data_IF_419564280968
#
_entry.id   IF_419564280968
#
_cell.length_a   1.000
_cell.length_b   1.000
_cell.length_c   1.000
_cell.angle_alpha   90.00
_cell.angle_beta   90.00
_cell.angle_gamma   90.00
#
_symmetry.space_group_name_H-M   'P 1'
#
loop_
_entity.id
_entity.type
_entity.pdbx_description
1 polymer ?
#
# COMPACT_ATOMS: atom_id res chain seq x y z
N UNK A 1 6.52 14.02 0.83
CA UNK A 1 4.79 14.46 1.42
C UNK A 1 5.24 15.41 1.98
N UNK A 2 4.19 16.71 1.58
CA UNK A 2 4.03 17.65 2.95
C UNK A 2 3.56 17.09 4.40
N UNK A 3 3.98 17.77 4.80
CA UNK A 3 3.66 16.98 6.71
C UNK A 3 2.42 17.40 6.90
N UNK A 4 1.91 18.02 6.65
CA UNK A 4 0.45 18.05 6.56
C UNK A 4 -0.29 16.80 6.05
N UNK A 5 0.15 16.20 5.00
CA UNK A 5 0.17 15.18 4.76
C UNK A 5 0.40 13.66 5.31
N UNK A 6 1.12 13.34 5.73
CA UNK A 6 2.04 12.65 6.66
C UNK A 6 0.93 12.35 7.85
N UNK A 7 0.53 13.73 8.38
CA UNK A 7 -0.46 13.65 9.55
C UNK A 7 -1.77 12.72 9.74
N UNK A 8 -1.82 12.53 8.10
CA UNK A 8 -3.23 12.03 7.34
C UNK A 8 -3.47 10.23 7.15
N UNK A 9 -1.76 10.28 7.41
CA UNK A 9 -1.67 8.87 7.17
C UNK A 9 -1.19 7.88 8.73
N UNK A 10 -1.70 7.04 8.69
CA UNK A 10 -1.45 5.60 9.72
C UNK A 10 0.12 4.67 8.73
N UNK A 11 1.05 4.79 9.78
CA UNK A 11 1.72 3.22 8.66
C UNK A 11 1.70 2.18 10.13
N UNK A 12 1.61 1.08 9.73
CA UNK A 12 1.50 0.13 10.62
C UNK A 12 2.13 -1.21 10.07
N UNK A 13 3.66 -1.70 10.57
CA UNK A 13 3.92 -2.75 10.39
C UNK A 13 3.19 -4.15 11.09
N UNK A 14 2.79 -4.86 9.79
CA UNK A 14 2.31 -6.39 9.89
C UNK A 14 2.92 -7.64 8.95
N UNK A 15 2.30 -8.59 9.32
CA UNK A 15 2.31 -9.67 8.23
C UNK A 15 0.88 -9.30 7.56
N UNK A 16 1.08 -9.64 5.92
CA UNK A 16 0.43 -9.99 5.20
C UNK A 16 -0.48 -11.09 5.01
N UNK A 17 -1.45 -11.57 5.43
CA UNK A 17 -2.31 -12.59 6.00
C UNK A 17 -2.64 -13.26 4.60
N UNK A 18 -2.86 -12.29 3.60
CA UNK A 18 -3.57 -13.08 2.64
C UNK A 18 -2.68 -13.50 1.70
N UNK A 19 -1.17 -12.94 1.92
CA UNK A 19 -0.11 -13.28 0.81
C UNK A 19 0.71 -14.80 1.03
N UNK A 20 1.15 -15.63 0.11
CA UNK A 20 2.07 -16.81 0.65
C UNK A 20 2.76 -17.02 1.63
N UNK A 21 2.30 -17.76 2.57
CA UNK A 21 3.73 -17.63 3.73
C UNK A 21 3.95 -16.20 4.47
N UNK A 22 2.78 -15.27 4.37
CA UNK A 22 2.88 -14.71 5.44
C UNK A 22 3.98 -13.30 5.15
N UNK A 23 4.51 -13.10 4.43
CA UNK A 23 5.06 -12.24 4.41
C UNK A 23 5.42 -10.65 5.79
N UNK A 24 6.41 -10.11 5.77
CA UNK A 24 6.28 -8.35 6.28
C UNK A 24 5.97 -7.98 5.99
N UNK A 25 4.89 -6.97 6.41
CA UNK A 25 4.35 -5.89 5.14
C UNK A 25 4.40 -4.59 5.99
N UNK A 26 4.45 -3.43 5.33
CA UNK A 26 3.76 -2.17 6.11
C UNK A 26 2.79 -1.29 4.97
N UNK A 27 1.64 -1.28 5.82
CA UNK A 27 0.54 -0.90 5.41
C UNK A 27 0.10 0.83 5.34
N UNK A 28 0.06 1.34 4.52
CA UNK A 28 -0.19 2.66 4.62
C UNK A 28 -1.93 3.12 4.84
N UNK A 29 -2.68 3.62 5.72
CA UNK A 29 -3.65 3.90 6.54
C UNK A 29 -4.45 5.12 6.12
N UNK A 30 -5.23 6.01 5.23
CA UNK A 30 -6.13 7.10 5.83
C UNK A 30 -6.76 6.87 6.84
N UNK A 31 -5.89 8.11 7.90
CA UNK A 31 -7.13 8.41 8.73
C UNK A 31 -8.49 9.01 8.51
N UNK A 32 -9.12 8.58 8.23
CA UNK A 32 -10.90 9.03 8.12
C UNK A 32 -11.36 9.59 9.18
N UNK A 33 -10.68 11.04 9.83
CA UNK A 33 -11.28 11.62 10.87
C UNK A 33 -13.14 12.28 11.38
N UNK A 34 -13.51 11.58 10.19
CA UNK A 34 -15.17 11.65 10.02
C UNK A 34 -15.81 10.58 10.33
N UNK A 35 -15.20 9.08 9.67
CA UNK A 35 -15.97 7.96 9.83
C UNK A 35 -15.09 7.26 11.47
N UNK A 36 -14.10 8.02 11.76
CA UNK A 36 -13.39 7.27 12.49
C UNK A 36 -13.04 5.95 12.02
N UNK A 37 -12.35 6.00 11.16
CA UNK A 37 -11.77 4.68 10.72
C UNK A 37 -10.53 4.58 9.70
N UNK A 38 -9.90 3.70 9.69
CA UNK A 38 -8.36 3.72 9.26
C UNK A 38 -8.75 2.92 7.41
N UNK A 39 -8.28 3.62 6.66
CA UNK A 39 -9.14 3.20 5.59
C UNK A 39 -7.87 2.99 4.68
N UNK A 40 -7.30 1.94 4.04
CA UNK A 40 -6.31 1.27 3.14
C UNK A 40 -5.69 1.78 2.43
N UNK A 41 -4.70 2.50 2.05
CA UNK A 41 -4.00 3.15 0.68
C UNK A 41 -3.40 2.49 0.14
N UNK A 42 -2.17 1.60 0.77
CA UNK A 42 -1.40 0.84 0.14
C UNK A 42 -0.96 -0.63 1.24
N UNK A 43 -0.38 -1.35 0.49
CA UNK A 43 0.49 -2.41 1.43
C UNK A 43 1.91 -2.13 0.86
N UNK A 44 3.25 -2.59 1.49
CA UNK A 44 3.97 -2.69 0.68
C UNK A 44 4.68 -3.87 1.52
N UNK A 45 4.92 -5.05 0.69
CA UNK A 45 5.57 -6.46 1.63
C UNK A 45 7.00 -6.34 1.11
N UNK A 46 7.84 -7.52 1.91
CA UNK A 46 9.03 -7.62 1.50
C UNK A 46 9.33 -9.33 1.38
N UNK A 47 9.82 -9.85 0.17
CA UNK A 47 10.00 -10.95 -0.40
C UNK A 47 10.90 -10.90 0.13
N UNK A 48 11.38 -12.17 0.36
CA UNK A 48 12.68 -13.11 0.39
C UNK A 48 13.12 -13.24 -1.24
N UNK A 49 14.44 -13.60 -1.55
CA UNK A 49 14.81 -14.36 -3.08
C UNK A 49 14.01 -15.72 -2.72
N UNK A 50 14.06 -16.38 -2.69
CA UNK A 50 13.03 -17.79 -2.41
C UNK A 50 11.42 -17.18 -2.46
N UNK A 51 11.05 -16.63 -1.86
CA UNK A 51 9.80 -16.01 -2.58
C UNK A 51 9.49 -15.60 -3.50
N UNK A 52 10.16 -14.35 -3.90
CA UNK A 52 10.36 -13.96 -5.26
C UNK A 52 9.87 -14.93 -6.57
N UNK A 53 11.04 -16.35 -6.06
CA UNK A 53 10.68 -16.88 -7.04
C UNK A 53 9.39 -18.00 -6.99
N UNK A 54 8.87 -17.93 -6.20
CA UNK A 54 7.71 -18.68 -6.11
C UNK A 54 6.51 -19.02 -7.41
N UNK A 55 5.91 -19.32 -7.75
CA UNK A 55 4.85 -19.25 -9.13
C UNK A 55 3.92 -18.15 -8.31
N UNK A 56 3.24 -18.49 -7.15
CA UNK A 56 2.32 -17.34 -6.89
C UNK A 56 2.87 -15.85 -6.90
N UNK A 57 3.73 -15.63 -6.45
CA UNK A 57 4.34 -14.13 -6.65
C UNK A 57 4.95 -13.70 -7.55
N UNK A 58 5.65 -14.66 -8.75
CA UNK A 58 6.25 -14.77 -10.39
C UNK A 58 4.96 -13.68 -10.86
N UNK A 59 3.64 -14.13 -10.92
CA UNK A 59 3.01 -14.21 -11.52
C UNK A 59 1.48 -12.85 -11.00
N UNK A 60 2.09 -12.67 -10.06
CA UNK A 60 0.80 -11.76 -9.19
C UNK A 60 0.45 -10.33 -10.14
N UNK A 61 -0.41 -10.56 -10.50
CA UNK A 61 -0.71 -9.15 -11.27
C UNK A 61 -1.49 -8.00 -10.13
N UNK A 62 -0.93 -7.67 -9.04
CA UNK A 62 -1.33 -6.91 -8.33
C UNK A 62 -0.43 -6.26 -7.33
N UNK A 63 0.79 -7.47 -7.81
CA UNK A 63 2.06 -6.91 -6.97
C UNK A 63 3.23 -6.22 -8.08
N UNK A 64 3.66 -5.09 -8.06
CA UNK A 64 4.41 -4.12 -8.65
C UNK A 64 5.75 -3.86 -7.74
N UNK A 65 7.01 -4.52 -7.94
CA UNK A 65 8.40 -4.10 -7.74
C UNK A 65 8.45 -2.78 -7.58
N UNK A 66 8.91 -2.34 -6.46
CA UNK A 66 9.45 -1.03 -6.09
C UNK A 66 10.74 -1.02 -5.49
N UNK A 67 11.53 -1.71 -5.29
CA UNK A 67 13.06 -1.93 -4.89
C UNK A 67 13.55 -3.35 -4.69
N UNK A 68 14.88 -3.29 -3.92
CA UNK A 68 15.21 -4.05 -3.71
C UNK A 68 16.84 -4.12 -2.19
N UNK A 69 17.05 -4.96 -1.81
CA UNK A 69 18.26 -5.09 -1.04
C UNK A 69 18.92 -6.14 -0.74
N UNK A 70 19.74 -6.00 0.00
CA UNK A 70 20.61 -7.35 0.70
C UNK A 70 19.02 -8.42 1.48
N UNK A 71 18.32 -7.86 2.06
CA UNK A 71 17.14 -8.41 2.77
C UNK A 71 15.97 -8.91 1.80
N UNK A 72 15.96 -8.25 0.33
CA UNK A 72 14.77 -9.23 -0.12
C UNK A 72 14.27 -8.16 -0.94
N UNK A 73 13.60 -8.30 -1.98
CA UNK A 73 12.73 -7.17 -2.86
C UNK A 73 11.49 -6.71 -2.36
N UNK A 74 11.35 -5.44 -2.56
CA UNK A 74 10.31 -4.72 -2.04
C UNK A 74 8.96 -4.87 -2.97
N UNK A 75 7.52 -4.98 -3.06
CA UNK A 75 6.72 -4.77 -4.08
C UNK A 75 5.36 -3.90 -2.90
N UNK A 76 4.43 -3.21 -4.35
CA UNK A 76 3.61 -2.59 -3.69
C UNK A 76 2.57 -3.02 -4.05
N UNK A 77 1.44 -3.15 -3.33
CA UNK A 77 -0.04 -4.02 -3.67
C UNK A 77 -0.82 -2.68 -3.54
N UNK A 78 -2.15 -2.49 -4.27
CA UNK A 78 -2.51 -1.21 -3.86
C UNK A 78 -3.87 -1.68 -4.38
N UNK A 79 -4.91 -1.92 -3.64
CA UNK A 79 -6.83 -1.48 -3.74
C UNK A 79 -6.99 -1.46 -5.26
N UNK A 80 -7.49 -2.83 -5.34
CA UNK A 80 -8.00 -2.72 -7.16
C UNK A 80 -8.98 -1.34 -7.13
N UNK A 81 -10.20 -1.46 -6.31
CA UNK A 81 -11.47 -0.71 -6.10
C UNK A 81 -11.18 0.67 -5.10
N UNK A 82 -12.08 1.31 -5.01
CA UNK A 82 -12.25 3.38 -4.32
C UNK A 82 -12.84 2.38 -3.13
N UNK A 83 -12.52 2.54 -1.90
CA UNK A 83 -12.23 2.50 -0.94
C UNK A 83 -14.00 2.96 -0.44
N UNK A 84 -14.46 4.67 -0.93
CA UNK A 84 -15.92 5.33 -1.13
C UNK A 84 -16.35 5.02 -2.27
N UNK A 85 -16.76 3.50 -2.82
CA UNK A 85 -17.57 3.15 -4.06
C UNK A 85 -19.01 4.08 -3.26
N UNK A 86 -19.20 4.67 -4.68
CA UNK A 86 -20.55 5.62 -4.96
C UNK A 86 -20.72 6.42 -3.80
N UNK A 87 -19.46 7.27 -3.00
CA UNK A 87 -19.36 8.35 -2.37
C UNK A 87 -18.28 8.82 -3.26
N UNK A 88 -17.50 8.74 -4.13
CA UNK A 88 -16.19 9.22 -4.46
C UNK A 88 -15.91 10.69 -4.59
N UNK A 89 -16.88 11.71 -4.87
CA UNK A 89 -17.11 12.61 -4.66
C UNK A 89 -17.05 13.47 -3.21
N UNK A 90 -17.33 12.59 -2.67
CA UNK A 90 -17.10 13.10 -1.33
C UNK A 90 -15.67 13.59 -0.95
N UNK A 91 -16.06 14.63 0.27
CA UNK A 91 -14.60 15.30 0.44
C UNK A 91 -13.62 13.79 1.11
N UNK A 92 -14.28 13.37 1.66
CA UNK A 92 -13.45 11.92 2.34
C UNK A 92 -12.82 11.48 1.21
N UNK A 93 -13.84 10.87 -0.34
CA UNK A 93 -13.36 9.58 -1.47
C UNK A 93 -12.50 10.93 -1.99
N UNK A 94 -12.31 12.01 -2.58
CA UNK A 94 -11.56 13.08 -2.99
C UNK A 94 -10.10 12.75 -1.93
N UNK A 95 -10.10 13.27 -0.74
CA UNK A 95 -9.16 13.19 -0.34
C UNK A 95 -7.65 11.82 -0.22
N UNK A 96 -9.01 10.45 0.07
CA UNK A 96 -8.36 9.34 -0.56
C UNK A 96 -7.90 9.40 -1.36
N UNK A 97 -8.40 9.45 -2.52
CA UNK A 97 -7.82 9.25 -4.26
C UNK A 97 -6.45 10.37 -4.32
N UNK A 98 -6.54 11.54 -3.75
CA UNK A 98 -5.35 12.23 -3.78
C UNK A 98 -4.44 11.54 -2.48
N UNK A 99 -4.23 11.05 -1.66
CA UNK A 99 -3.37 10.29 -0.68
C UNK A 99 -2.90 9.28 -1.56
N UNK A 100 -3.86 8.34 -2.49
CA UNK A 100 -3.32 7.29 -3.12
C UNK A 100 -2.27 7.69 -4.35
N UNK A 101 -2.57 8.70 -4.96
CA UNK A 101 -2.17 9.16 -5.81
C UNK A 101 -0.97 9.51 -5.61
N UNK A 102 -0.61 10.24 -4.57
CA UNK A 102 0.76 10.99 -3.73
C UNK A 102 1.71 9.73 -3.53
N UNK A 103 0.92 8.38 -2.55
CA UNK A 103 1.72 7.61 -2.23
C UNK A 103 2.27 6.83 -3.65
N UNK A 104 1.35 6.60 -4.72
CA UNK A 104 1.71 5.77 -5.36
C UNK A 104 3.11 6.08 -6.64
N UNK A 105 2.97 8.06 -6.39
CA UNK A 105 4.38 8.53 -7.27
C UNK A 105 5.21 8.63 -6.42
N UNK A 106 5.00 8.99 -5.18
CA UNK A 106 6.51 8.24 -4.22
C UNK A 106 7.02 6.87 -4.19
N UNK A 107 6.22 5.60 -4.19
CA UNK A 107 6.55 4.44 -4.23
C UNK A 107 7.26 4.28 -6.15
N UNK A 108 6.50 5.03 -6.72
CA UNK A 108 7.15 4.83 -8.50
C UNK A 108 8.91 5.90 -8.70
N UNK A 109 9.16 6.57 -8.17
CA UNK A 109 9.96 6.99 -7.68
C UNK A 109 11.61 6.82 -6.81
N UNK A 110 11.38 5.61 -6.67
CA UNK A 110 12.24 4.87 -5.50
C UNK A 110 12.95 3.76 -6.36
N UNK A 111 13.01 3.58 -7.87
CA UNK A 111 13.41 2.32 -8.57
C UNK A 111 14.34 3.53 -9.19
#
# INVERSE_FOLDING_TARGET
MPQNVLQKIKIEESSCKNEEGNPPCLNFFYKDMVTKQDVILASVIRLSKEQEKSDYYAGHPFLKKIGENHQGAFYSIIPSEHQYAGKEESVQGKEWSQLMEMLQVRMSKSI
#
